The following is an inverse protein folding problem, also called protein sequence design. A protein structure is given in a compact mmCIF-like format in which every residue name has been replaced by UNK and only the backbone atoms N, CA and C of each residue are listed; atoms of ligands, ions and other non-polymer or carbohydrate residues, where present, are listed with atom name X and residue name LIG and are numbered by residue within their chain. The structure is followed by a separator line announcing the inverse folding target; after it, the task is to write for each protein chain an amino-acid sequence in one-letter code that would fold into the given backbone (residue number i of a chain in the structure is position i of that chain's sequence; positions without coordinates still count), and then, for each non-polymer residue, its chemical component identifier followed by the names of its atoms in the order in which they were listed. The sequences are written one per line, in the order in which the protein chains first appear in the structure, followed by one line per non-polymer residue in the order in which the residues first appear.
data_IF_535904624624
#
_entry.id   IF_535904624624
#
_cell.length_a   1.000
_cell.length_b   1.000
_cell.length_c   1.000
_cell.angle_alpha   90.00
_cell.angle_beta   90.00
_cell.angle_gamma   90.00
#
_symmetry.space_group_name_H-M   'P 1'
#
loop_
_entity.id
_entity.type
_entity.pdbx_description
1 polymer ?
#
# COMPACT_ATOMS: atom_id res chain seq x y z
N UNK A 1 -2.19 -13.91 9.96
CA UNK A 1 -2.48 -12.45 9.41
C UNK A 1 -3.72 -11.84 10.73
N UNK A 2 -4.65 -12.92 10.54
CA UNK A 2 -5.97 -13.00 11.94
C UNK A 2 -5.47 -12.34 13.65
N UNK A 3 -4.42 -14.18 13.77
CA UNK A 3 -3.82 -13.84 14.99
C UNK A 3 -2.83 -12.49 15.19
N UNK A 4 -2.12 -12.17 14.67
CA UNK A 4 -1.71 -11.12 14.66
C UNK A 4 -1.94 -10.11 14.97
N UNK A 5 -3.16 -9.24 14.62
CA UNK A 5 -4.36 -8.42 14.33
C UNK A 5 -4.79 -8.67 16.21
N UNK A 6 -5.35 -9.74 16.29
CA UNK A 6 -5.87 -9.32 17.74
C UNK A 6 -5.28 -9.59 18.79
N UNK A 7 -3.95 -10.31 18.69
CA UNK A 7 -2.25 -9.46 19.53
C UNK A 7 -2.46 -8.60 19.43
N UNK A 8 -2.38 -7.60 18.47
CA UNK A 8 -2.27 -6.06 18.50
C UNK A 8 -3.10 -5.18 19.32
N UNK A 9 -4.51 -5.74 19.01
CA UNK A 9 -5.45 -5.35 19.71
C UNK A 9 -5.24 -5.59 21.13
N UNK A 10 -4.81 -6.78 22.04
CA UNK A 10 -4.91 -7.48 23.03
C UNK A 10 -3.89 -6.01 23.66
N UNK A 11 -2.76 -5.95 23.13
CA UNK A 11 -1.77 -4.80 23.40
C UNK A 11 -2.18 -3.59 23.65
N UNK A 12 -2.70 -3.03 22.43
CA UNK A 12 -3.24 -1.42 22.82
C UNK A 12 -4.24 -1.76 23.52
N UNK A 13 -5.64 -2.34 23.82
CA UNK A 13 -6.53 -2.86 24.90
C UNK A 13 -6.21 -2.57 26.14
N UNK A 14 -5.30 -3.30 26.41
CA UNK A 14 -4.51 -3.59 28.29
C UNK A 14 -3.59 -1.90 28.81
N UNK A 15 -3.39 -0.86 27.79
CA UNK A 15 -2.56 0.52 28.05
C UNK A 15 -1.59 0.06 28.15
N UNK A 16 -1.09 -1.22 27.30
CA UNK A 16 0.44 -1.40 27.81
C UNK A 16 0.99 -1.44 26.15
N UNK A 17 1.30 -0.15 25.85
CA UNK A 17 2.81 -0.04 25.14
C UNK A 17 3.63 -0.31 25.92
N UNK A 18 4.51 -1.66 25.58
CA UNK A 18 5.51 -1.67 26.55
C UNK A 18 7.21 -2.44 25.91
N UNK A 19 7.60 -1.49 24.90
CA UNK A 19 8.86 -2.04 24.33
C UNK A 19 10.09 -1.73 25.35
N UNK A 20 9.92 -2.03 26.75
CA UNK A 20 10.13 -1.70 27.51
C UNK A 20 11.33 -0.70 27.94
N UNK A 21 11.51 0.54 27.04
CA UNK A 21 12.17 1.54 27.31
C UNK A 21 11.81 2.68 25.95
N UNK A 22 11.04 2.77 25.35
CA UNK A 22 10.76 3.53 24.63
C UNK A 22 9.79 4.60 24.69
N UNK A 23 9.86 6.08 24.37
CA UNK A 23 8.53 6.98 24.30
C UNK A 23 8.26 6.62 23.25
N UNK A 24 8.07 5.91 22.07
CA UNK A 24 7.49 5.82 20.88
C UNK A 24 7.21 4.43 19.95
N UNK A 25 6.24 4.77 19.57
CA UNK A 25 5.96 3.43 19.03
C UNK A 25 6.34 3.99 17.40
N UNK A 26 6.86 2.10 17.25
CA UNK A 26 7.76 1.66 15.68
C UNK A 26 6.94 2.05 14.83
N UNK A 27 6.94 3.18 13.64
CA UNK A 27 6.14 3.31 12.48
C UNK A 27 5.49 1.99 11.78
N UNK A 28 6.59 0.74 11.91
CA UNK A 28 6.34 -0.55 11.34
C UNK A 28 5.30 -1.23 11.63
N UNK A 29 5.16 -1.09 13.77
CA UNK A 29 4.11 -1.46 14.24
C UNK A 29 2.75 -0.87 14.01
N UNK A 30 2.84 0.54 14.16
CA UNK A 30 1.70 1.48 13.20
C UNK A 30 1.11 0.77 12.22
N UNK A 31 2.00 1.32 11.28
CA UNK A 31 1.18 0.86 9.15
C UNK A 31 0.90 -0.52 9.46
N UNK A 32 1.89 -1.64 10.31
CA UNK A 32 1.42 -3.25 9.54
C UNK A 32 0.38 -3.13 10.37
N UNK A 33 -0.18 -2.95 11.59
CA UNK A 33 -1.61 -2.78 12.23
C UNK A 33 -2.45 -1.97 11.47
N UNK A 34 -2.14 -0.72 11.11
CA UNK A 34 -3.15 -0.20 10.15
C UNK A 34 -3.68 -0.95 9.05
N UNK A 35 -2.81 -1.49 8.60
CA UNK A 35 -2.88 -2.68 7.30
C UNK A 35 -3.91 -3.48 7.02
N UNK A 36 -3.47 -4.47 8.72
CA UNK A 36 -4.19 -5.34 8.93
C UNK A 36 -5.66 -5.16 9.36
N UNK A 37 -5.91 -4.05 10.01
CA UNK A 37 -7.24 -3.63 10.17
C UNK A 37 -7.98 -3.72 8.89
N UNK A 38 -7.58 -2.46 7.98
CA UNK A 38 -8.38 -2.18 6.39
C UNK A 38 -8.31 -4.14 6.35
N UNK A 39 -7.19 -4.58 6.15
CA UNK A 39 -7.67 -6.21 5.48
C UNK A 39 -8.52 -7.05 5.69
N UNK A 40 -8.88 -7.00 7.76
CA UNK A 40 -9.65 -7.17 7.99
C UNK A 40 -11.32 -6.85 7.83
N UNK A 41 -11.23 -5.56 7.21
CA UNK A 41 -12.41 -4.67 6.99
C UNK A 41 -12.95 -4.40 8.31
N UNK A 42 -12.24 -3.81 8.94
CA UNK A 42 -12.50 -3.75 10.60
C UNK A 42 -12.16 -1.69 10.28
N UNK A 43 -12.83 -1.34 9.32
CA UNK A 43 -12.63 0.14 9.07
C UNK A 43 -13.09 1.10 10.60
N UNK A 44 -13.61 1.22 11.10
CA UNK A 44 -14.48 1.61 12.38
C UNK A 44 -13.45 1.61 13.32
N UNK A 45 -12.70 0.35 13.55
CA UNK A 45 -11.39 0.01 14.52
C UNK A 45 -10.28 0.99 13.83
N UNK A 46 -9.97 0.89 12.69
CA UNK A 46 -8.85 1.38 11.89
C UNK A 46 -8.43 3.00 12.51
N UNK A 47 -10.09 3.54 12.54
CA UNK A 47 -10.15 4.50 12.27
C UNK A 47 -9.69 5.26 14.28
N UNK A 48 -10.32 4.63 14.79
CA UNK A 48 -9.88 4.42 16.29
C UNK A 48 -8.42 4.68 16.72
N UNK A 49 -8.23 3.07 16.09
CA UNK A 49 -7.24 3.20 16.20
C UNK A 49 -5.74 4.27 15.80
N UNK A 50 -6.21 5.08 14.68
CA UNK A 50 -5.57 6.48 14.03
C UNK A 50 -6.04 7.41 14.85
N UNK A 51 -7.11 7.53 15.60
CA UNK A 51 -7.20 9.01 16.20
C UNK A 51 -6.53 8.92 17.39
N UNK A 52 -6.53 7.19 18.35
CA UNK A 52 -6.03 6.91 19.72
C UNK A 52 -4.74 7.19 19.72
N UNK A 53 -3.51 6.36 18.89
CA UNK A 53 -2.39 5.79 18.69
C UNK A 53 -1.55 6.60 17.35
N UNK A 54 -1.78 7.51 17.16
CA UNK A 54 -1.59 8.25 16.42
C UNK A 54 -0.45 9.57 17.50
N UNK A 55 -0.43 9.86 18.38
CA UNK A 55 -0.40 10.74 19.55
C UNK A 55 1.24 9.55 19.82
N UNK A 56 0.96 7.86 20.05
CA UNK A 56 2.51 7.52 20.51
C UNK A 56 3.35 7.27 19.53
N UNK A 57 3.31 8.35 18.12
CA UNK A 57 4.61 8.41 16.95
C UNK A 57 5.66 9.31 17.49
N UNK A 58 6.63 9.08 16.93
CA UNK A 58 7.32 10.58 17.50
C UNK A 58 6.61 11.99 16.41
N UNK A 59 6.88 13.16 17.47
CA UNK A 59 5.94 14.50 16.62
C UNK A 59 6.18 14.88 15.77
N UNK A 60 7.27 14.77 14.85
CA UNK A 60 7.79 14.64 13.44
C UNK A 60 7.16 13.98 12.50
N UNK A 61 6.57 12.58 12.72
CA UNK A 61 5.52 12.35 12.24
C UNK A 61 4.38 11.99 11.96
N UNK A 62 3.47 12.41 13.31
CA UNK A 62 2.26 12.62 13.51
C UNK A 62 1.84 13.13 12.61
N UNK A 63 1.75 14.44 11.98
CA UNK A 63 0.88 15.12 10.71
C UNK A 63 1.16 13.95 9.56
N UNK A 64 2.21 13.52 9.00
CA UNK A 64 2.45 12.80 7.45
C UNK A 64 1.52 11.60 7.92
N UNK A 65 1.91 10.77 8.74
CA UNK A 65 0.91 9.75 9.45
C UNK A 65 -0.24 9.71 9.16
N UNK A 66 -0.74 10.50 9.65
CA UNK A 66 -2.27 10.91 10.41
C UNK A 66 -3.27 11.37 8.84
N UNK A 67 -2.31 11.84 7.69
CA UNK A 67 -2.77 12.39 6.10
C UNK A 67 -2.56 10.81 5.47
N UNK A 68 -1.32 9.95 5.51
CA UNK A 68 -1.20 8.77 5.03
C UNK A 68 -2.50 7.79 5.52
N UNK A 69 -2.48 7.43 7.15
CA UNK A 69 -3.56 6.73 7.42
C UNK A 69 -4.96 7.49 6.92
N UNK A 70 -5.32 8.33 6.90
CA UNK A 70 -6.91 8.88 6.76
C UNK A 70 -7.06 8.49 5.02
N UNK A 71 -5.63 8.48 4.28
CA UNK A 71 -6.00 8.37 3.14
C UNK A 71 -6.11 6.91 2.77
N UNK A 72 -5.18 5.98 3.76
CA UNK A 72 -5.43 4.63 3.24
C UNK A 72 -6.68 3.95 3.55
N UNK A 73 -7.45 4.82 4.99
CA UNK A 73 -8.80 4.34 5.14
C UNK A 73 -10.24 4.83 3.95
N UNK A 74 -9.58 5.92 3.57
CA UNK A 74 -10.42 6.46 2.15
C UNK A 74 -10.43 5.28 0.92
N UNK A 75 -9.41 4.92 0.75
CA UNK A 75 -8.85 3.97 0.04
C UNK A 75 -9.73 2.30 0.22
N UNK A 76 -9.55 2.10 1.17
CA UNK A 76 -10.51 1.16 1.68
C UNK A 76 -11.71 1.12 1.06
N UNK A 77 -12.41 2.13 1.60
CA UNK A 77 -13.76 2.17 1.61
C UNK A 77 -14.30 2.97 0.21
N UNK A 78 -12.93 3.01 -0.87
CA UNK A 78 -13.09 2.78 -2.21
C UNK A 78 -13.24 4.44 -3.11
N UNK A 79 -12.60 5.33 -1.86
CA UNK A 79 -12.73 6.87 -2.25
C UNK A 79 -11.61 7.07 -3.13
N UNK A 80 -11.35 6.94 -3.89
CA UNK A 80 -9.95 6.91 -4.39
C UNK A 80 -9.83 8.45 -5.05
N UNK A 81 -10.65 9.65 -5.65
CA UNK A 81 -9.93 10.73 -5.34
C UNK A 81 -9.69 11.55 -4.05
N UNK A 82 -10.26 11.55 -3.52
CA UNK A 82 -10.75 11.56 -1.65
C UNK A 82 -8.83 10.98 -1.39
N UNK A 83 -9.10 9.92 -1.75
CA UNK A 83 -7.46 9.42 -1.21
C UNK A 83 -6.14 10.25 -1.89
N UNK A 84 -6.01 10.40 -3.27
CA UNK A 84 -5.24 11.02 -4.21
C UNK A 84 -5.29 12.24 -3.71
N UNK A 85 -6.12 12.99 -3.50
CA UNK A 85 -6.04 14.64 -2.79
C UNK A 85 -5.50 14.82 -1.56
N UNK A 86 -5.52 13.82 -0.73
CA UNK A 86 -5.22 13.82 0.70
C UNK A 86 -3.45 13.15 0.36
N UNK A 87 -3.15 12.50 -0.40
CA UNK A 87 -1.55 11.74 -0.17
C UNK A 87 -0.91 13.20 -0.96
N UNK A 88 -1.33 14.10 -1.45
CA UNK A 88 -0.87 15.22 -2.30
C UNK A 88 -0.26 16.41 -0.77
N UNK A 89 -0.77 16.07 -0.03
CA UNK A 89 -0.75 16.64 1.11
C UNK A 89 0.40 16.33 1.90
N UNK A 90 0.92 15.22 2.20
CA UNK A 90 2.35 14.50 2.45
C UNK A 90 3.23 15.34 1.78
N UNK A 91 4.09 15.76 2.84
CA UNK A 91 5.55 15.93 2.91
C UNK A 91 6.16 14.78 2.17
N UNK A 92 6.93 14.68 0.79
CA UNK A 92 7.83 13.94 0.52
C UNK A 92 8.94 13.72 1.61
N UNK A 93 9.69 14.19 1.90
CA UNK A 93 10.80 14.54 2.94
C UNK A 93 10.92 13.54 4.05
N UNK A 94 9.81 12.78 3.83
CA UNK A 94 9.46 11.29 5.04
C UNK A 94 9.74 10.51 4.45
N UNK A 95 11.13 9.57 4.02
CA UNK A 95 11.54 8.25 3.19
C UNK A 95 10.69 7.25 4.11
N UNK A 96 10.40 7.03 5.15
CA UNK A 96 9.82 5.64 5.25
C UNK A 96 8.20 5.15 4.80
N UNK A 97 7.53 6.68 4.43
CA UNK A 97 6.32 6.48 3.90
C UNK A 97 6.37 6.61 2.21
N UNK A 98 7.29 6.62 1.91
CA UNK A 98 7.40 7.38 0.31
C UNK A 98 6.96 5.99 -0.47
N UNK A 99 7.10 5.17 -0.23
CA UNK A 99 7.19 4.02 -1.06
C UNK A 99 5.63 3.68 -1.06
N UNK A 100 5.03 3.60 -0.09
CA UNK A 100 3.90 3.07 0.39
C UNK A 100 2.54 4.11 -0.16
N UNK A 101 3.05 5.73 -0.28
CA UNK A 101 2.44 6.67 -0.77
C UNK A 101 2.61 6.72 -2.19
N UNK A 102 3.48 6.42 -2.94
CA UNK A 102 3.79 6.19 -4.38
C UNK A 102 2.43 4.83 -4.71
N UNK A 103 2.89 3.70 -4.01
CA UNK A 103 1.77 2.83 -4.53
C UNK A 103 0.52 3.19 -4.43
N UNK A 104 0.15 3.72 -3.18
CA UNK A 104 -1.53 4.42 -3.03
C UNK A 104 -1.72 4.98 -4.36
N UNK A 105 -1.00 5.82 -4.79
CA UNK A 105 -1.36 6.74 -5.71
C UNK A 105 -1.47 6.25 -7.04
N UNK A 106 -0.69 5.09 -7.08
CA UNK A 106 -1.06 4.32 -8.16
C UNK A 106 -2.19 3.29 -8.61
N UNK A 107 -2.56 2.64 -7.60
CA UNK A 107 -3.57 1.75 -7.47
C UNK A 107 -4.73 2.77 -7.55
N UNK A 108 -4.38 3.94 -6.77
CA UNK A 108 -5.80 4.57 -6.94
C UNK A 108 -5.91 5.34 -8.64
N UNK A 109 -5.15 5.74 -9.00
CA UNK A 109 -5.15 6.05 -10.33
C UNK A 109 -5.27 5.02 -11.32
N UNK A 110 -4.62 4.04 -11.40
CA UNK A 110 -5.67 2.54 -12.03
C UNK A 110 -7.12 2.20 -11.75
N UNK A 111 -7.92 2.47 -10.44
CA UNK A 111 -9.03 2.06 -10.41
C UNK A 111 -9.60 3.66 -10.78
N UNK A 112 -9.29 4.21 -10.94
CA UNK A 112 -9.86 5.59 -11.59
C UNK A 112 -9.85 5.94 -13.28
N UNK A 113 -9.32 4.66 -13.86
CA UNK A 113 -9.12 4.25 -15.23
C UNK A 113 -7.72 5.02 -15.63
N UNK A 114 -7.08 5.72 -14.88
CA UNK A 114 -6.07 7.14 -15.61
C UNK A 114 -4.97 5.92 -16.05
N UNK A 115 -4.81 5.35 -16.62
CA UNK A 115 -3.97 4.41 -16.97
C UNK A 115 -2.70 5.21 -17.82
N UNK A 116 -3.09 6.42 -18.62
CA UNK A 116 -1.37 7.30 -18.88
C UNK A 116 -1.17 7.76 -17.75
N UNK A 117 -1.72 8.07 -16.63
CA UNK A 117 -0.99 8.75 -15.08
C UNK A 117 -0.52 7.50 -14.68
N UNK A 118 -1.25 6.05 -14.67
CA UNK A 118 -0.81 4.92 -14.37
C UNK A 118 1.14 5.08 -14.32
N UNK A 119 0.87 4.79 -15.90
CA UNK A 119 2.54 4.84 -16.64
C UNK A 119 3.73 5.57 -16.35
N UNK A 120 3.19 6.93 -15.86
CA UNK A 120 3.50 8.28 -15.68
C UNK A 120 4.45 7.92 -14.41
N UNK A 121 3.59 7.79 -13.47
CA UNK A 121 4.16 7.00 -12.04
C UNK A 121 4.81 5.92 -11.65
N UNK A 122 4.35 4.75 -12.48
CA UNK A 122 5.05 3.66 -12.83
C UNK A 122 6.57 3.70 -13.59
N UNK A 123 6.64 4.67 -14.27
CA UNK A 123 8.28 5.63 -14.54
C UNK A 123 9.04 6.67 -13.74
N UNK A 124 8.38 7.06 -12.99
CA UNK A 124 8.70 7.92 -11.76
C UNK A 124 9.36 6.68 -10.63
N UNK A 125 8.25 5.59 -10.40
CA UNK A 125 8.86 4.90 -9.00
C UNK A 125 10.08 4.10 -9.20
N UNK A 126 9.83 3.20 -10.92
CA UNK A 126 11.60 3.05 -11.31
C UNK A 126 12.79 4.00 -11.33
N UNK A 127 12.37 4.70 -11.56
CA UNK A 127 13.69 6.04 -11.46
C UNK A 127 13.65 6.50 -10.14
N UNK A 128 13.11 6.20 -9.20
CA UNK A 128 13.14 6.29 -7.54
C UNK A 128 13.72 4.90 -7.12
N UNK A 129 13.28 3.91 -7.45
CA UNK A 129 14.15 2.58 -7.41
C UNK A 129 15.31 2.33 -7.42
N UNK A 130 15.48 2.85 -8.66
CA UNK A 130 16.92 2.53 -9.40
C UNK A 130 18.35 3.60 -8.52
N UNK A 131 17.39 4.88 -7.92
CA UNK A 131 18.48 5.69 -7.43
C UNK A 131 18.58 4.66 -5.73
N UNK A 132 17.47 4.28 -5.43
CA UNK A 132 17.88 3.50 -4.22
C UNK A 132 18.08 1.93 -3.75
N UNK A 133 18.66 1.36 -4.78
CA UNK A 133 19.22 0.41 -5.40
C UNK A 133 20.41 0.05 -5.06
N UNK A 134 20.85 1.59 -5.09
CA UNK A 134 22.30 1.97 -4.54
C UNK A 134 22.58 2.07 -3.65
N UNK A 135 21.50 2.27 -2.42
CA UNK A 135 21.99 2.68 -1.27
C UNK A 135 21.55 1.22 -0.17
N UNK A 136 20.94 -0.12 -0.91
CA UNK A 136 20.86 -1.86 -0.16
C UNK A 136 19.74 -1.73 0.56
N UNK A 137 18.93 -1.02 0.36
CA UNK A 137 16.90 -1.06 0.73
C UNK A 137 16.83 -2.22 0.59
N UNK A 138 15.90 -3.00 1.82
CA UNK A 138 15.68 -4.14 1.99
C UNK A 138 14.13 -4.08 1.45
N UNK A 139 13.31 -5.28 0.46
CA UNK A 139 12.51 -5.16 -0.67
C UNK A 139 12.42 -4.35 -1.70
N UNK A 140 13.47 -3.46 -1.87
CA UNK A 140 13.30 -3.22 -3.01
C UNK A 140 12.58 -4.07 -4.28
N UNK A 141 13.24 -4.94 -4.32
CA UNK A 141 13.24 -5.95 -5.44
C UNK A 141 11.45 -6.10 -5.60
N UNK A 142 10.85 -5.83 -4.52
CA UNK A 142 9.06 -6.49 -4.47
C UNK A 142 8.13 -5.29 -5.15
N UNK A 143 8.88 -3.46 -4.77
CA UNK A 143 8.31 -3.02 -5.90
C UNK A 143 8.48 -2.85 -7.52
N UNK A 144 9.60 -3.21 -7.55
CA UNK A 144 10.47 -3.27 -9.07
C UNK A 144 9.19 -4.87 -9.92
N UNK A 145 9.27 -5.74 -8.72
CA UNK A 145 8.39 -7.03 -9.31
C UNK A 145 6.78 -6.22 -9.41
N UNK A 146 6.23 -5.57 -8.86
CA UNK A 146 5.05 -4.97 -9.02
C UNK A 146 5.16 -3.83 -10.04
N UNK A 147 6.04 -3.35 -10.12
CA UNK A 147 6.17 -2.31 -11.51
C UNK A 147 6.05 -3.31 -12.47
N UNK A 148 7.12 -3.91 -12.50
CA UNK A 148 7.02 -5.03 -13.97
C UNK A 148 5.40 -5.59 -14.39
N UNK A 149 4.82 -5.97 -13.00
CA UNK A 149 3.90 -7.08 -13.20
C UNK A 149 2.44 -5.60 -13.86
N UNK A 150 2.40 -4.78 -13.02
CA UNK A 150 1.28 -4.07 -13.26
C UNK A 150 1.43 -3.30 -14.76
N UNK A 151 2.70 -3.08 -15.65
CA UNK A 151 2.65 -3.01 -16.86
C UNK A 151 2.37 -4.13 -17.78
N UNK A 152 2.36 -5.36 -17.62
CA UNK A 152 1.80 -6.28 -18.13
C UNK A 152 0.58 -6.19 -18.17
N UNK A 153 -0.02 -5.88 -17.00
CA UNK A 153 -1.30 -5.63 -17.01
C UNK A 153 -1.87 -4.43 -17.71
N UNK A 154 -1.74 -3.46 -17.64
CA UNK A 154 -1.75 -2.56 -18.75
C UNK A 154 -2.31 -2.74 -19.82
N UNK A 155 -0.75 -3.01 -20.63
CA UNK A 155 -0.37 -3.49 -21.58
C UNK A 155 -1.74 -4.49 -22.26
N UNK A 156 -2.35 -5.26 -21.59
CA UNK A 156 -3.51 -6.09 -21.69
C UNK A 156 -5.07 -5.02 -21.61
N UNK A 157 -4.86 -4.17 -20.56
CA UNK A 157 -6.42 -3.41 -20.73
C UNK A 157 -6.07 -2.41 -21.84
N UNK A 158 -5.03 -2.03 -22.35
CA UNK A 158 -5.00 -1.30 -23.64
C UNK A 158 -4.65 -1.91 -24.80
N UNK A 159 -4.79 -3.19 -24.84
CA UNK A 159 -4.81 -4.08 -26.36
C UNK A 159 -3.60 -3.86 -26.60
N UNK A 160 -2.44 -4.35 -26.07
CA UNK A 160 -1.52 -3.98 -26.65
C UNK A 160 -0.81 -5.57 -26.57
N UNK A 161 -1.45 -6.07 -25.66
CA UNK A 161 -1.10 -7.78 -25.21
C UNK A 161 -2.28 -8.49 -25.28
N UNK A 162 -2.48 -9.80 -25.27
CA UNK A 162 -3.53 -10.90 -24.82
C UNK A 162 -3.15 -11.34 -23.55
N UNK A 163 -4.14 -11.25 -22.85
CA UNK A 163 -4.02 -12.36 -21.34
C UNK A 163 -3.62 -13.40 -21.90
N UNK A 164 -2.81 -14.06 -20.50
CA UNK A 164 -2.32 -15.16 -20.60
C UNK A 164 -2.19 -16.01 -19.53
N UNK A 165 -3.09 -17.05 -19.10
CA UNK A 165 -3.66 -17.44 -17.95
C UNK A 165 -2.31 -17.51 -16.89
N UNK A 166 -1.29 -18.11 -17.54
CA UNK A 166 -0.05 -18.32 -16.76
C UNK A 166 0.63 -17.12 -16.08
N UNK A 167 0.18 -16.25 -16.45
CA UNK A 167 0.50 -14.99 -15.24
C UNK A 167 0.07 -15.10 -13.92
N UNK A 168 -1.27 -15.74 -13.69
CA UNK A 168 -1.32 -16.22 -12.34
C UNK A 168 -0.75 -17.22 -11.82
N UNK A 169 0.04 -17.90 -12.31
CA UNK A 169 0.76 -18.64 -11.65
C UNK A 169 2.12 -18.16 -11.83
N UNK A 170 2.63 -17.56 -12.30
CA UNK A 170 3.68 -16.63 -12.42
C UNK A 170 3.66 -15.57 -11.40
N UNK A 171 2.72 -14.91 -10.46
CA UNK A 171 2.34 -13.71 -9.56
C UNK A 171 2.39 -14.92 -8.44
N UNK A 172 1.57 -15.94 -8.19
CA UNK A 172 0.97 -16.79 -6.89
C UNK A 172 2.72 -17.38 -6.94
N UNK A 173 3.42 -17.55 -7.55
CA UNK A 173 5.05 -18.01 -7.03
C UNK A 173 5.63 -17.09 -6.81
N UNK A 174 5.93 -15.63 -7.16
CA UNK A 174 6.57 -14.51 -6.53
C UNK A 174 6.14 -14.21 -5.15
N UNK A 175 7.19 -14.82 -4.13
CA UNK A 175 7.42 -14.69 -2.90
C UNK A 175 7.54 -12.67 -2.52
N UNK A 176 8.35 -12.22 -3.27
CA UNK A 176 8.58 -10.85 -3.36
C UNK A 176 8.15 -10.13 -4.00
N UNK A 177 6.83 -9.96 -3.92
CA UNK A 177 6.18 -9.01 -4.77
C UNK A 177 4.96 -7.69 -3.79
N UNK A 178 4.83 -6.62 -3.90
CA UNK A 178 4.21 -5.45 -3.02
C UNK A 178 2.80 -5.98 -3.93
N UNK A 179 1.83 -5.61 -2.70
CA UNK A 179 0.64 -5.58 -3.12
C UNK A 179 0.05 -6.74 -4.11
N UNK A 180 0.72 -7.83 -3.76
CA UNK A 180 0.37 -9.02 -3.98
C UNK A 180 -1.25 -9.64 -4.97
N UNK A 181 -2.35 -9.71 -3.41
CA UNK A 181 -3.46 -9.88 -3.65
C UNK A 181 -3.75 -8.73 -4.68
N UNK A 182 -3.97 -7.06 -4.53
CA UNK A 182 -4.24 -5.94 -5.28
C UNK A 182 -4.39 -6.61 -6.82
N UNK A 183 -2.81 -7.10 -7.37
CA UNK A 183 -2.65 -7.68 -8.51
C UNK A 183 -3.40 -8.68 -8.77
N UNK A 184 -3.58 -9.61 -8.09
CA UNK A 184 -4.20 -10.59 -8.37
C UNK A 184 -5.70 -10.66 -8.66
N UNK A 185 -6.62 -10.03 -8.12
CA UNK A 185 -7.67 -9.42 -8.32
C UNK A 185 -7.75 -8.66 -9.45
N UNK A 186 -6.78 -7.60 -10.19
CA UNK A 186 -6.74 -6.82 -11.23
C UNK A 186 -6.65 -8.13 -12.28
N UNK A 187 -5.88 -8.92 -12.22
CA UNK A 187 -5.84 -10.44 -13.30
C UNK A 187 -6.89 -10.90 -13.40
N UNK A 188 -7.89 -10.89 -12.11
CA UNK A 188 -9.09 -12.03 -12.05
C UNK A 188 -10.28 -10.73 -13.20
N UNK A 189 -10.35 -9.61 -12.95
CA UNK A 189 -11.20 -8.42 -14.01
C UNK A 189 -11.02 -8.91 -14.91
N UNK A 190 -9.92 -8.84 -15.36
CA UNK A 190 -9.57 -8.79 -16.64
C UNK A 190 -9.83 -10.34 -17.43
N UNK A 191 -9.84 -11.33 -16.75
CA UNK A 191 -9.99 -12.91 -17.20
C UNK A 191 -11.57 -12.57 -17.40
N UNK A 192 -12.18 -12.21 -16.26
CA UNK A 192 -14.02 -12.20 -16.44
C UNK A 192 -14.24 -11.34 -17.36
N UNK A 193 -13.69 -10.15 -17.60
CA UNK A 193 -13.89 -9.30 -18.81
C UNK A 193 -13.72 -9.70 -20.17
N UNK A 194 -12.56 -10.99 -20.60
CA UNK A 194 -12.53 -11.50 -21.87
C UNK A 194 -13.32 -12.63 -22.06
N UNK A 195 -14.28 -13.41 -21.05
CA UNK A 195 -14.68 -14.41 -21.21
C UNK A 195 -16.73 -13.96 -21.29
N UNK A 196 -16.97 -13.10 -21.28
CA UNK A 196 -17.91 -11.91 -21.53
C UNK A 196 -18.56 -11.34 -22.90
#
# INVERSE_FOLDING_TARGET
KKKLFEINKLLIKSGIYDERNKEFMSLAMFTSTLRNAIWNKELEWADKFVDECIIFLEPEMRSNMKIYSNAYLSYARKNYEKTLEELERIELNFRPLEYQVRLLRINCSYELSQYTKVKEYLGEFSKFLDLKEKEYYFGVNAYVNYINTLNKILDIKTGKKNFDEKMFDDLKSKDDIANKEWLLLKLEEIKNSSEG
#
